data_IF_175798880412
#
_entry.id   IF_175798880412
#
_cell.length_a   1.000
_cell.length_b   1.000
_cell.length_c   1.000
_cell.angle_alpha   90.00
_cell.angle_beta   90.00
_cell.angle_gamma   90.00
#
_symmetry.space_group_name_H-M   'P 1'
#
loop_
_entity.id
_entity.type
_entity.pdbx_description
1 polymer ?
#
# COMPACT_ATOMS: atom_id res chain seq x y z
N UNK A 1 -13.32 -3.28 -6.08
CA UNK A 1 -11.88 -2.94 -6.56
C UNK A 1 -11.15 -1.83 -6.37
N UNK A 2 -9.72 -1.82 -5.97
CA UNK A 2 -8.70 -1.02 -6.05
C UNK A 2 -7.29 -0.53 -6.79
N UNK A 3 -6.78 -0.02 -6.94
CA UNK A 3 -5.59 0.77 -7.48
C UNK A 3 -5.02 1.64 -6.52
N UNK A 4 -3.68 1.38 -6.66
CA UNK A 4 -2.77 2.57 -6.18
C UNK A 4 -2.87 3.51 -7.21
N UNK A 5 -2.29 4.80 -6.61
CA UNK A 5 -2.23 6.23 -7.12
C UNK A 5 -2.23 7.15 -5.63
N UNK A 6 -0.80 8.34 -6.43
CA UNK A 6 -0.71 9.52 -5.71
C UNK A 6 -1.95 10.35 -6.06
N UNK A 7 -1.37 11.08 -4.27
CA UNK A 7 -2.60 12.36 -4.28
C UNK A 7 -2.22 13.30 -4.95
N UNK A 8 -2.77 14.55 -5.74
CA UNK A 8 -2.00 15.66 -6.08
C UNK A 8 -2.83 16.70 -5.67
N UNK A 9 -2.27 18.16 -5.71
CA UNK A 9 -2.77 18.85 -5.34
C UNK A 9 -3.02 19.89 -6.37
N UNK A 10 -4.58 20.37 -6.76
CA UNK A 10 -5.25 21.06 -7.37
C UNK A 10 -5.54 22.28 -7.06
N UNK A 11 -4.97 23.47 -6.91
CA UNK A 11 -5.70 24.53 -6.58
C UNK A 11 -5.64 24.20 -4.79
N UNK A 12 -7.03 25.01 -4.20
CA UNK A 12 -7.58 24.88 -2.96
C UNK A 12 -8.30 23.66 -3.01
N UNK A 13 -7.96 22.15 -4.00
CA UNK A 13 -8.44 21.29 -3.72
C UNK A 13 -7.43 19.90 -3.70
N UNK A 14 -7.76 18.80 -3.72
CA UNK A 14 -7.02 17.55 -3.83
C UNK A 14 -7.45 16.25 -4.53
N UNK A 15 -7.03 15.98 -5.66
CA UNK A 15 -7.36 14.82 -6.39
C UNK A 15 -6.12 13.84 -6.39
N UNK A 16 -6.83 12.40 -7.28
CA UNK A 16 -6.06 11.45 -7.46
C UNK A 16 -5.98 11.33 -9.24
N UNK A 17 -4.70 10.32 -9.40
CA UNK A 17 -4.48 10.67 -10.60
C UNK A 17 -4.73 8.76 -11.39
N UNK A 18 -5.93 8.90 -11.98
CA UNK A 18 -6.34 7.75 -12.44
C UNK A 18 -5.50 7.39 -14.01
N UNK A 19 -4.44 6.95 -14.37
CA UNK A 19 -3.95 6.48 -15.39
C UNK A 19 -5.01 5.71 -16.63
N UNK A 20 -5.00 6.34 -17.97
CA UNK A 20 -5.42 5.68 -19.27
C UNK A 20 -5.90 4.69 -19.15
N UNK A 21 -5.45 3.91 -18.80
CA UNK A 21 -5.42 2.29 -18.96
C UNK A 21 -6.49 1.92 -17.69
N UNK A 22 -6.44 2.25 -16.47
CA UNK A 22 -7.34 2.07 -15.47
C UNK A 22 -8.78 2.73 -16.02
N UNK A 23 -8.79 3.82 -16.36
CA UNK A 23 -9.93 4.57 -16.97
C UNK A 23 -10.80 3.44 -17.91
N UNK A 24 -9.89 2.88 -18.84
CA UNK A 24 -10.71 1.98 -19.54
C UNK A 24 -10.97 1.07 -19.08
N UNK A 25 -10.06 0.11 -18.57
CA UNK A 25 -10.17 -1.07 -18.25
C UNK A 25 -11.74 -1.09 -17.05
N UNK A 26 -12.27 0.35 -16.36
CA UNK A 26 -13.25 0.59 -15.61
C UNK A 26 -14.34 1.07 -16.23
N UNK A 27 -14.17 1.42 -17.74
CA UNK A 27 -15.29 1.92 -18.40
C UNK A 27 -15.28 3.42 -17.67
N UNK A 28 -14.68 3.85 -17.49
CA UNK A 28 -14.76 5.62 -16.71
C UNK A 28 -14.66 6.54 -17.54
N UNK A 29 -15.23 7.80 -17.17
CA UNK A 29 -14.86 9.07 -18.09
C UNK A 29 -15.09 9.83 -17.62
N UNK A 30 -14.66 10.94 -18.16
CA UNK A 30 -14.10 12.64 -17.30
C UNK A 30 -15.55 12.78 -16.87
N UNK A 31 -15.73 13.55 -15.92
CA UNK A 31 -16.51 14.57 -15.11
C UNK A 31 -17.84 13.85 -14.72
N UNK A 32 -17.57 12.35 -14.72
CA UNK A 32 -18.51 11.19 -14.04
C UNK A 32 -18.51 11.62 -12.44
N UNK A 33 -19.31 11.77 -12.28
CA UNK A 33 -19.29 11.62 -10.45
C UNK A 33 -18.86 10.18 -9.99
N UNK A 34 -18.11 9.51 -9.01
CA UNK A 34 -17.84 8.38 -8.59
C UNK A 34 -18.02 8.20 -7.05
N UNK A 35 -18.12 6.95 -6.77
CA UNK A 35 -17.55 6.67 -5.09
C UNK A 35 -16.34 6.16 -4.89
N UNK A 36 -15.51 6.72 -4.06
CA UNK A 36 -13.94 6.31 -3.71
C UNK A 36 -13.76 5.66 -2.36
N UNK A 37 -13.21 4.60 -2.60
CA UNK A 37 -12.97 4.12 -1.06
C UNK A 37 -11.16 4.05 -1.00
N UNK A 38 -10.39 4.71 0.05
CA UNK A 38 -9.52 4.85 -0.02
C UNK A 38 -8.65 4.32 1.27
N UNK A 39 -7.60 3.49 1.06
CA UNK A 39 -6.66 2.97 1.85
C UNK A 39 -5.69 3.39 2.09
N UNK A 40 -4.72 4.05 3.08
CA UNK A 40 -3.36 4.38 3.09
C UNK A 40 -2.71 3.68 3.19
N UNK A 41 -1.93 3.80 2.51
CA UNK A 41 -0.84 2.71 2.38
C UNK A 41 0.55 3.06 3.66
N UNK A 42 0.08 1.96 4.57
CA UNK A 42 1.27 1.64 5.66
C UNK A 42 2.50 1.51 5.21
N UNK A 43 3.88 2.33 5.42
CA UNK A 43 4.49 2.05 5.13
C UNK A 43 5.68 0.84 6.24
N UNK A 44 5.73 0.00 5.59
CA UNK A 44 6.63 -1.38 6.85
C UNK A 44 7.50 -0.88 6.91
N UNK A 45 8.60 0.17 6.70
CA UNK A 45 9.20 0.91 7.40
C UNK A 45 9.13 1.29 8.71
N UNK A 46 7.59 2.13 9.12
CA UNK A 46 6.94 2.10 10.47
C UNK A 46 7.19 1.27 11.20
N UNK A 47 6.47 0.01 10.81
CA UNK A 47 6.53 -1.36 11.05
C UNK A 47 7.54 -2.25 12.07
N UNK A 48 8.81 -1.86 11.12
CA UNK A 48 10.15 -2.15 11.93
C UNK A 48 10.68 -1.58 13.01
N UNK A 49 10.27 -0.35 13.12
CA UNK A 49 11.07 0.38 14.62
C UNK A 49 9.83 -0.07 15.92
N UNK A 50 8.39 -0.86 15.45
CA UNK A 50 7.78 -1.12 16.61
C UNK A 50 7.88 -2.23 17.29
N UNK A 51 8.12 -3.53 16.17
CA UNK A 51 8.53 -5.14 16.72
C UNK A 51 9.63 -4.61 17.29
N UNK A 52 10.05 -4.62 18.55
CA UNK A 52 10.64 -4.67 19.36
C UNK A 52 11.05 -6.11 19.84
N UNK A 53 11.73 -7.18 18.70
CA UNK A 53 11.91 -8.62 19.13
C UNK A 53 12.90 -8.44 19.95
N UNK A 54 12.70 -9.18 21.04
CA UNK A 54 14.15 -9.75 22.22
C UNK A 54 15.24 -10.25 22.07
N UNK A 55 15.22 -10.87 20.86
CA UNK A 55 16.10 -11.58 19.68
C UNK A 55 16.24 -10.68 18.32
N UNK A 56 17.75 -10.28 17.76
CA UNK A 56 17.71 -10.09 16.38
C UNK A 56 17.04 -10.50 15.59
N UNK A 57 16.27 -10.05 14.63
CA UNK A 57 15.93 -11.25 13.26
C UNK A 57 16.99 -12.27 13.20
N UNK A 58 17.91 -11.92 12.81
CA UNK A 58 19.10 -12.82 12.22
C UNK A 58 19.00 -14.20 13.46
N UNK A 59 18.62 -14.06 14.46
CA UNK A 59 18.26 -15.17 15.69
C UNK A 59 17.20 -16.19 14.94
N UNK A 60 15.98 -15.19 15.04
CA UNK A 60 14.61 -15.81 15.22
C UNK A 60 14.88 -16.73 13.29
N UNK A 61 15.32 -15.76 12.66
CA UNK A 61 15.11 -16.88 11.12
C UNK A 61 16.30 -18.27 11.19
N UNK A 62 17.51 -18.29 12.27
CA UNK A 62 18.29 -19.03 12.14
C UNK A 62 17.51 -20.12 13.45
N UNK A 63 16.22 -20.01 14.30
CA UNK A 63 15.63 -21.17 14.92
C UNK A 63 14.83 -21.71 13.90
N UNK A 64 13.79 -20.40 13.01
CA UNK A 64 13.23 -20.98 12.20
C UNK A 64 13.57 -22.35 11.59
N UNK A 65 15.02 -21.81 10.84
CA UNK A 65 15.55 -22.70 9.86
C UNK A 65 15.80 -24.44 10.39
N UNK A 66 16.12 -24.11 11.96
CA UNK A 66 16.66 -25.35 12.36
C UNK A 66 15.11 -26.51 13.14
N UNK A 67 14.31 -25.46 13.33
CA UNK A 67 12.84 -26.54 13.50
C UNK A 67 12.27 -26.95 11.91
N UNK A 68 12.65 -26.34 10.95
CA UNK A 68 12.24 -27.22 9.41
C UNK A 68 12.86 -28.10 9.24
N UNK A 69 14.23 -28.42 10.11
CA UNK A 69 15.13 -29.49 9.24
C UNK A 69 14.83 -30.68 10.17
N UNK A 70 13.92 -30.86 11.41
CA UNK A 70 12.88 -31.53 12.66
C UNK A 70 12.74 -32.27 11.92
#
# INVERSE_FOLDING_TARGET
MTFETRIRKWGNSYGFLIKKEEMKKRNLHENEKIIVNIKKRKNLEELFGLCHFKKPVKEIMREIKKGYDD
#
